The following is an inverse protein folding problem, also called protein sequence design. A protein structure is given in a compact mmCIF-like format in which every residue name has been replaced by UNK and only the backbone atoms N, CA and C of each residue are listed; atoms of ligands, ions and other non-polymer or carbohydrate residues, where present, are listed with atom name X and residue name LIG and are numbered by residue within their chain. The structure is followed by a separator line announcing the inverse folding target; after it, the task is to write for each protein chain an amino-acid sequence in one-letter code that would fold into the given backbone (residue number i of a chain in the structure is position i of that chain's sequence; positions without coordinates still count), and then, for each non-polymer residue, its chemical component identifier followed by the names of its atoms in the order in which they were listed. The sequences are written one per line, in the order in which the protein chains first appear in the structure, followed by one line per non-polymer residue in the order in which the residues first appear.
data_IF_182346561796
#
_entry.id   IF_182346561796
#
_cell.length_a   1.000
_cell.length_b   1.000
_cell.length_c   1.000
_cell.angle_alpha   90.00
_cell.angle_beta   90.00
_cell.angle_gamma   90.00
#
_symmetry.space_group_name_H-M   'P 1'
#
loop_
_entity.id
_entity.type
_entity.pdbx_description
1 polymer ?
#
# COMPACT_ATOMS: atom_id res chain seq x y z
N UNK A 1 1.44 -3.90 17.52
CA UNK A 1 2.00 -4.12 16.26
C UNK A 1 2.39 -3.03 15.73
N UNK A 2 3.08 -2.35 14.56
CA UNK A 2 3.06 -1.50 13.62
C UNK A 2 3.55 -1.80 12.74
N UNK A 3 3.56 -0.60 11.57
CA UNK A 3 4.25 -0.25 10.06
C UNK A 3 4.95 0.72 9.91
N UNK A 4 5.85 0.63 9.16
CA UNK A 4 7.20 1.58 8.89
C UNK A 4 7.15 1.90 7.42
N UNK A 5 6.97 2.91 6.85
CA UNK A 5 7.34 2.94 5.38
C UNK A 5 8.94 3.63 4.99
N UNK A 6 9.78 3.90 4.03
CA UNK A 6 10.84 3.45 3.80
C UNK A 6 11.74 5.12 4.49
N UNK A 7 10.64 5.72 4.17
CA UNK A 7 10.99 7.60 4.46
C UNK A 7 10.80 7.35 5.99
N UNK A 8 10.16 6.81 6.96
CA UNK A 8 10.42 7.34 8.15
C UNK A 8 9.22 7.38 9.39
N UNK A 9 7.41 7.03 8.32
CA UNK A 9 6.56 6.90 8.82
C UNK A 9 6.13 6.09 9.34
N UNK A 10 5.52 6.09 10.98
CA UNK A 10 4.93 4.62 11.26
C UNK A 10 3.79 4.91 11.90
N UNK A 11 2.97 4.09 11.73
CA UNK A 11 1.33 3.81 11.98
C UNK A 11 1.80 2.63 13.41
N UNK A 12 1.24 2.68 14.20
CA UNK A 12 1.11 1.74 15.11
C UNK A 12 0.35 2.57 16.65
N UNK A 13 0.28 1.66 17.66
CA UNK A 13 -0.32 2.22 19.18
C UNK A 13 0.83 2.74 19.59
N UNK A 14 0.65 4.11 19.88
CA UNK A 14 1.74 4.77 20.48
C UNK A 14 2.26 4.35 22.05
N UNK A 15 0.82 3.95 22.69
CA UNK A 15 1.36 3.01 24.28
C UNK A 15 2.41 1.94 23.83
N UNK A 16 1.91 0.92 23.53
CA UNK A 16 2.64 -0.15 22.78
C UNK A 16 4.02 0.33 22.69
N UNK A 17 4.25 0.98 21.35
CA UNK A 17 5.67 1.22 20.72
C UNK A 17 6.67 2.10 22.21
N UNK A 18 5.79 2.80 22.84
CA UNK A 18 6.64 3.44 24.36
C UNK A 18 6.88 2.37 25.40
N UNK A 19 6.23 0.79 24.94
CA UNK A 19 6.33 0.04 26.28
C UNK A 19 7.01 -1.09 25.59
N UNK A 20 7.80 -0.79 24.21
CA UNK A 20 9.23 -1.55 24.06
C UNK A 20 10.07 -1.03 24.33
N UNK A 21 11.53 -2.03 24.36
CA UNK A 21 12.73 -1.83 24.53
C UNK A 21 13.31 -1.01 23.25
N UNK A 22 13.16 0.57 23.81
CA UNK A 22 13.55 1.59 23.01
C UNK A 22 15.29 1.31 21.93
N UNK A 23 16.14 0.19 21.81
CA UNK A 23 17.34 0.08 21.52
C UNK A 23 16.71 -0.91 20.32
N UNK A 24 16.01 -1.95 20.81
CA UNK A 24 15.36 -2.65 19.82
C UNK A 24 14.66 -2.36 18.99
N UNK A 25 13.80 -1.42 19.68
CA UNK A 25 12.62 -0.99 18.74
C UNK A 25 13.23 -0.20 17.24
N UNK A 26 14.42 0.72 17.49
CA UNK A 26 15.25 1.38 16.95
C UNK A 26 16.23 0.64 15.41
N UNK A 27 16.69 -0.55 16.02
CA UNK A 27 16.85 -1.57 15.50
C UNK A 27 16.35 -2.18 14.20
N UNK A 28 14.77 -2.94 15.19
CA UNK A 28 13.97 -3.27 14.20
C UNK A 28 13.56 -2.39 12.91
N UNK A 29 13.10 -0.90 13.62
CA UNK A 29 12.89 -0.05 12.32
C UNK A 29 13.77 -0.03 11.41
N UNK A 30 15.08 0.20 11.62
CA UNK A 30 16.41 -0.10 10.48
C UNK A 30 16.04 -1.11 9.51
N UNK A 31 15.49 -2.53 10.06
CA UNK A 31 15.59 -3.75 10.14
C UNK A 31 14.85 -3.48 8.87
N UNK A 32 13.36 -2.72 8.81
CA UNK A 32 12.57 -3.17 8.53
C UNK A 32 12.49 -2.39 7.09
N UNK A 33 13.22 -0.72 7.29
CA UNK A 33 13.68 0.54 6.11
C UNK A 33 14.31 -0.30 5.68
N UNK A 34 15.48 -0.90 5.30
CA UNK A 34 16.28 -1.78 4.71
C UNK A 34 15.65 -2.30 3.97
N UNK A 35 15.12 -3.48 4.14
CA UNK A 35 13.80 -4.75 3.83
C UNK A 35 12.93 -3.63 2.97
N UNK A 36 12.22 -2.41 2.99
CA UNK A 36 11.63 -2.12 2.39
C UNK A 36 12.14 -1.42 1.38
N UNK A 37 13.22 -1.01 1.59
CA UNK A 37 14.10 -0.71 0.33
C UNK A 37 14.73 -1.08 -0.43
N UNK A 38 15.52 -2.54 0.36
CA UNK A 38 15.34 -3.56 -1.01
C UNK A 38 14.50 -3.98 -1.90
N UNK A 39 13.34 -4.01 -1.60
CA UNK A 39 12.28 -4.61 -2.11
C UNK A 39 11.70 -3.83 -3.31
N UNK A 40 12.10 -2.24 -2.52
CA UNK A 40 11.72 -1.15 -3.78
C UNK A 40 12.66 -1.08 -5.19
N UNK A 41 14.63 -1.36 -4.42
CA UNK A 41 15.11 -1.72 -5.93
C UNK A 41 14.86 -2.81 -6.37
N UNK A 42 14.47 -3.76 -5.91
CA UNK A 42 14.38 -5.07 -6.59
C UNK A 42 13.01 -5.04 -7.64
N UNK A 43 11.88 -4.28 -7.23
CA UNK A 43 10.72 -4.46 -8.13
C UNK A 43 11.01 -3.26 -9.21
N UNK A 44 12.13 -2.29 -8.69
CA UNK A 44 12.02 -0.99 -9.82
C UNK A 44 12.53 -1.85 -10.84
N UNK A 45 13.88 -2.29 -10.52
CA UNK A 45 15.38 -2.76 -11.42
C UNK A 45 15.58 -1.58 -12.10
N UNK A 46 15.81 -0.74 -11.51
CA UNK A 46 16.79 1.15 -11.82
C UNK A 46 15.95 1.73 -12.48
N UNK A 47 14.37 1.49 -12.34
CA UNK A 47 13.40 2.57 -13.30
C UNK A 47 13.38 3.60 -12.35
N UNK A 48 12.63 4.60 -12.49
CA UNK A 48 12.35 6.03 -11.57
C UNK A 48 10.93 5.66 -11.56
N UNK A 49 10.70 6.38 -10.42
CA UNK A 49 9.41 6.35 -10.03
C UNK A 49 8.58 7.28 -10.71
N UNK A 50 7.24 6.90 -10.47
CA UNK A 50 5.94 7.47 -11.45
C UNK A 50 5.71 8.71 -10.67
N UNK A 51 5.71 10.38 -11.27
CA UNK A 51 5.15 10.80 -10.31
C UNK A 51 3.54 11.16 -10.39
N UNK A 52 3.00 11.48 -8.99
CA UNK A 52 2.00 11.01 -8.52
C UNK A 52 1.63 13.00 -8.09
N UNK A 53 2.25 13.91 -8.00
CA UNK A 53 1.70 15.06 -7.47
C UNK A 53 0.66 15.70 -9.27
N UNK A 54 -0.05 16.18 -8.67
CA UNK A 54 -1.57 16.63 -8.69
C UNK A 54 -2.29 15.52 -9.48
N UNK A 55 -1.93 14.28 -9.52
CA UNK A 55 -2.76 13.00 -10.04
C UNK A 55 -3.62 12.72 -8.99
N UNK A 56 -4.65 11.32 -9.64
CA UNK A 56 -5.36 10.43 -9.02
C UNK A 56 -4.07 9.24 -8.35
N UNK A 57 -3.96 9.44 -6.91
CA UNK A 57 -3.31 8.05 -6.55
C UNK A 57 -4.32 6.99 -6.35
N UNK A 58 -4.34 5.88 -6.69
CA UNK A 58 -5.25 4.35 -6.65
C UNK A 58 -4.23 3.51 -5.36
N UNK A 59 -4.24 3.26 -4.24
CA UNK A 59 -3.77 2.37 -3.66
C UNK A 59 -4.62 1.00 -3.29
N UNK A 60 -4.11 0.40 -3.49
CA UNK A 60 -4.50 -1.52 -3.64
C UNK A 60 -4.05 -1.94 -2.70
N UNK A 61 -4.67 -3.26 -2.46
CA UNK A 61 -4.38 -4.48 -1.39
C UNK A 61 -5.21 -5.83 -1.64
N UNK A 62 -4.92 -6.76 -1.45
CA UNK A 62 -5.78 -7.57 -1.16
C UNK A 62 -6.54 -7.55 0.20
N UNK A 63 -6.64 -7.13 0.67
CA UNK A 63 -8.04 -6.78 1.75
C UNK A 63 -6.93 -5.49 3.21
N UNK A 64 -8.22 -5.31 3.59
CA UNK A 64 -7.67 -4.21 5.24
C UNK A 64 -7.73 -4.95 6.36
N UNK A 65 -6.95 -5.76 7.24
CA UNK A 65 -7.18 -6.32 8.82
C UNK A 65 -6.92 -4.79 9.64
N UNK A 66 -5.80 -4.32 9.99
CA UNK A 66 -5.70 -3.57 10.96
C UNK A 66 -5.39 -2.22 10.43
N UNK A 67 -5.63 -1.89 9.25
CA UNK A 67 -4.88 -0.65 8.38
C UNK A 67 -3.94 0.02 8.68
N UNK A 68 -3.02 -0.51 9.51
CA UNK A 68 -1.15 -0.17 9.24
C UNK A 68 -0.48 0.17 8.06
N UNK A 69 -0.37 -1.08 7.76
CA UNK A 69 0.19 -0.69 6.15
C UNK A 69 -0.21 0.19 4.92
N UNK A 70 -1.39 0.44 4.70
CA UNK A 70 -2.49 1.09 4.59
C UNK A 70 -2.30 2.78 4.53
N UNK A 71 -2.09 2.75 5.76
CA UNK A 71 -2.13 4.60 6.59
C UNK A 71 -0.39 5.00 6.55
N UNK A 72 0.55 3.72 6.37
CA UNK A 72 2.14 4.51 6.39
C UNK A 72 2.10 5.08 4.26
N UNK A 73 1.29 3.95 3.94
CA UNK A 73 1.47 4.27 2.49
C UNK A 73 0.81 5.40 1.90
N UNK A 74 -0.96 5.51 2.73
CA UNK A 74 -1.49 6.71 2.42
C UNK A 74 -0.68 8.00 2.69
N UNK A 75 0.62 8.04 4.34
CA UNK A 75 0.90 9.10 4.61
C UNK A 75 2.19 9.13 3.51
N UNK A 76 2.97 8.45 3.15
CA UNK A 76 3.87 8.47 2.43
C UNK A 76 3.65 9.07 0.98
N UNK A 77 2.30 8.48 -0.11
CA UNK A 77 1.89 9.10 -0.93
C UNK A 77 1.38 10.54 -0.55
N UNK A 78 0.69 10.60 0.67
CA UNK A 78 -0.15 12.52 0.60
C UNK A 78 1.68 13.47 0.55
N UNK A 79 2.71 12.96 1.46
CA UNK A 79 4.10 13.70 0.90
C UNK A 79 4.15 14.02 -0.57
N UNK A 80 3.96 13.56 -1.09
CA UNK A 80 3.69 13.43 -2.85
C UNK A 80 2.72 14.24 -3.77
N UNK A 81 2.35 15.04 -2.63
CA UNK A 81 0.93 16.04 -3.10
C UNK A 81 -0.32 15.74 -4.18
N UNK A 82 -0.56 14.45 -4.07
CA UNK A 82 -1.54 13.62 -5.29
C UNK A 82 -2.70 14.53 -4.80
N UNK A 83 -3.63 14.73 -6.27
CA UNK A 83 -4.86 15.60 -6.24
C UNK A 83 -5.49 14.36 -5.16
N UNK A 84 -5.31 13.13 -5.20
CA UNK A 84 -6.73 13.08 -4.27
C UNK A 84 -5.64 11.16 -4.60
N UNK A 85 -6.33 10.30 -3.11
CA UNK A 85 -6.03 8.93 -2.63
C UNK A 85 -6.99 7.86 -3.03
N UNK A 86 -7.08 7.43 -3.34
CA UNK A 86 -8.37 5.91 -3.76
C UNK A 86 -7.66 4.75 -3.20
N UNK A 87 -8.15 4.53 -1.91
CA UNK A 87 -7.68 3.04 -1.57
C UNK A 87 -8.98 2.57 -2.00
N UNK A 88 -8.64 1.40 -2.74
CA UNK A 88 -9.54 0.02 -3.58
C UNK A 88 -9.14 -0.99 -2.89
N UNK A 89 -9.66 -1.84 -2.36
CA UNK A 89 -9.57 -2.65 -1.36
C UNK A 89 -10.96 -3.83 -1.74
N UNK A 90 -10.58 -5.57 -1.66
CA UNK A 90 -12.01 -6.19 -1.48
C UNK A 90 -12.90 -5.88 -0.44
N UNK A 91 -11.70 -6.23 0.50
CA UNK A 91 -12.55 -5.98 2.27
C UNK A 91 -12.61 -5.54 2.99
N UNK A 92 -12.52 -4.93 3.95
CA UNK A 92 -12.29 -4.00 4.80
C UNK A 92 -14.09 -3.74 6.35
N UNK A 93 -12.99 -3.40 7.45
CA UNK A 93 -14.23 -3.20 7.94
C UNK A 93 -14.90 -1.51 8.54
N UNK A 94 -15.68 -1.25 9.01
CA UNK A 94 -16.52 -0.03 8.75
C UNK A 94 -15.54 1.30 9.76
N UNK A 95 -15.25 0.58 9.98
CA UNK A 95 -13.72 1.23 11.60
C UNK A 95 -12.82 1.26 10.98
N UNK A 96 -12.14 0.30 10.11
CA UNK A 96 -10.90 0.72 9.39
C UNK A 96 -11.39 1.30 8.61
N UNK A 97 -12.33 1.54 7.85
CA UNK A 97 -12.42 2.16 6.32
C UNK A 97 -12.75 3.79 6.73
N UNK A 98 -13.12 3.91 7.92
CA UNK A 98 -13.43 5.71 8.38
C UNK A 98 -11.99 6.37 9.05
N UNK A 99 -11.61 5.22 9.47
CA UNK A 99 -9.94 5.85 9.40
C UNK A 99 -8.79 6.09 8.93
N UNK A 100 -8.88 5.21 7.94
CA UNK A 100 -8.51 5.40 6.77
C UNK A 100 -8.54 6.91 5.90
N UNK A 101 -9.88 7.14 6.17
CA UNK A 101 -10.69 8.53 5.59
C UNK A 101 -9.88 9.56 6.10
N UNK A 102 -9.37 9.60 7.56
CA UNK A 102 -9.08 10.78 8.34
C UNK A 102 -7.75 10.59 8.46
N UNK A 103 -7.00 10.00 8.15
CA UNK A 103 -5.55 9.49 7.90
C UNK A 103 -4.69 11.01 6.94
N UNK A 104 -5.65 11.50 5.76
CA UNK A 104 -4.91 12.34 4.87
C UNK A 104 -5.57 13.44 4.80
N UNK A 105 -6.64 13.86 5.87
CA UNK A 105 -7.20 15.32 6.12
C UNK A 105 -8.40 15.25 4.98
N UNK A 106 -9.09 14.38 4.37
CA UNK A 106 -10.28 14.66 3.63
C UNK A 106 -9.36 14.58 2.16
N UNK A 107 -8.57 13.87 1.67
CA UNK A 107 -7.72 13.45 0.57
C UNK A 107 -8.62 12.21 0.50
N UNK A 108 -7.87 11.40 1.21
CA UNK A 108 -8.80 10.04 0.69
C UNK A 108 -10.00 9.66 0.54
N UNK A 109 -10.13 8.79 -0.45
CA UNK A 109 -11.73 8.01 -0.57
C UNK A 109 -11.65 6.68 -0.58
N UNK A 110 -12.03 5.80 0.19
CA UNK A 110 -12.21 4.55 0.24
C UNK A 110 -13.25 3.66 -0.64
N UNK A 111 -12.65 2.78 -1.66
CA UNK A 111 -13.71 1.72 -2.28
C UNK A 111 -13.75 0.17 -1.51
N UNK A 112 -14.70 -0.15 -1.58
CA UNK A 112 -14.58 -1.56 -0.81
C UNK A 112 -15.72 -2.23 -1.83
N UNK A 113 -15.53 -3.07 -1.81
CA UNK A 113 -16.44 -4.52 -2.59
C UNK A 113 -17.12 -4.82 -1.21
N UNK A 114 -16.67 -5.28 0.01
CA UNK A 114 -17.29 -5.51 0.73
C UNK A 114 -16.81 -4.81 2.01
N UNK A 115 -18.01 -4.14 2.81
CA UNK A 115 -17.52 -3.06 4.15
C UNK A 115 -17.99 -3.99 5.01
N UNK A 116 -17.57 -4.79 6.38
CA UNK A 116 -18.01 -5.42 6.93
C UNK A 116 -18.61 -4.61 8.86
N UNK A 117 -18.95 -5.19 9.29
CA UNK A 117 -19.19 -5.07 10.87
C UNK A 117 -17.81 -5.08 11.68
N UNK A 118 -17.34 -4.69 12.46
CA UNK A 118 -16.09 -5.43 13.61
C UNK A 118 -16.15 -6.61 14.01
N UNK A 119 -17.56 -7.47 14.40
CA UNK A 119 -18.19 -7.76 14.48
C UNK A 119 -18.51 -9.20 13.45
N UNK A 120 -18.07 -9.03 12.27
CA UNK A 120 -18.43 -9.63 10.97
C UNK A 120 -16.69 -10.25 10.58
N UNK A 121 -15.98 -9.57 11.10
CA UNK A 121 -14.81 -9.52 10.30
C UNK A 121 -14.21 -11.02 10.82
N UNK A 122 -13.55 -11.83 9.80
CA UNK A 122 -13.03 -13.36 9.96
C UNK A 122 -12.06 -13.68 10.70
N UNK A 123 -10.93 -11.96 10.96
CA UNK A 123 -9.96 -12.70 11.48
C UNK A 123 -8.78 -12.27 10.61
N UNK A 124 -9.11 -12.43 9.46
CA UNK A 124 -7.93 -12.10 8.62
C UNK A 124 -8.21 -12.11 7.26
N UNK A 125 -7.29 -11.11 6.58
CA UNK A 125 -8.02 -11.30 5.15
C UNK A 125 -7.70 -12.46 4.27
N UNK A 126 -7.10 -13.24 4.22
CA UNK A 126 -7.08 -14.94 3.93
C UNK A 126 -8.41 -15.61 4.13
N UNK A 127 -9.01 -15.43 4.97
CA UNK A 127 -10.12 -15.67 5.17
C UNK A 127 -11.41 -15.16 4.23
N UNK A 128 -11.57 -14.52 3.42
CA UNK A 128 -12.50 -14.40 2.51
C UNK A 128 -12.06 -14.51 1.14
N UNK A 129 -10.93 -15.60 0.77
CA UNK A 129 -10.10 -16.05 -0.53
C UNK A 129 -10.32 -17.53 -0.03
N UNK A 130 -11.02 -18.16 -1.58
CA UNK A 130 -10.34 -19.69 -1.47
C UNK A 130 -9.30 -20.20 -1.50
N UNK A 131 -8.01 -19.50 -2.29
CA UNK A 131 -7.10 -19.63 -2.30
C UNK A 131 -6.19 -18.16 -2.36
N UNK A 132 -5.32 -18.09 -1.20
CA UNK A 132 -4.43 -17.19 -0.12
C UNK A 132 -3.14 -17.70 -0.37
N UNK A 133 -2.39 -17.58 -1.01
CA UNK A 133 -0.94 -18.09 -1.32
C UNK A 133 0.03 -16.94 -1.22
N UNK A 134 1.21 -16.84 -0.90
CA UNK A 134 2.37 -15.75 -0.62
C UNK A 134 2.34 -16.19 -1.51
N UNK A 135 2.98 -14.02 -2.41
CA UNK A 135 3.55 -14.05 -3.69
C UNK A 135 4.81 -13.83 -3.71
N UNK A 136 5.41 -14.51 -4.07
CA UNK A 136 6.95 -14.35 -3.87
C UNK A 136 7.86 -12.85 -5.00
N UNK A 137 8.95 -12.43 -4.70
CA UNK A 137 9.54 -11.46 -5.39
C UNK A 137 9.59 -11.65 -6.72
N UNK A 138 9.52 -12.70 -6.83
CA UNK A 138 9.99 -13.27 -8.20
C UNK A 138 8.84 -13.07 -8.70
N UNK A 139 7.81 -13.37 -8.44
CA UNK A 139 6.61 -13.34 -8.72
C UNK A 139 6.23 -11.82 -9.31
N UNK A 140 6.27 -10.84 -8.42
CA UNK A 140 6.27 -9.09 -8.13
C UNK A 140 6.76 -9.08 -9.44
N UNK A 141 8.09 -9.32 -9.75
CA UNK A 141 9.09 -9.05 -10.87
C UNK A 141 8.31 -9.28 -12.10
N UNK A 142 7.89 -10.55 -12.43
CA UNK A 142 7.51 -10.97 -13.32
C UNK A 142 6.33 -10.44 -14.08
N UNK A 143 4.79 -9.66 -13.15
CA UNK A 143 4.15 -9.48 -13.76
C UNK A 143 4.24 -7.62 -13.63
N UNK A 144 5.12 -7.05 -12.96
CA UNK A 144 5.34 -5.85 -13.21
C UNK A 144 6.14 -5.60 -14.64
N UNK A 145 7.13 -6.65 -15.20
CA UNK A 145 7.41 -6.56 -16.58
C UNK A 145 6.35 -7.11 -17.21
N UNK A 146 5.50 -7.95 -17.30
CA UNK A 146 4.36 -8.39 -18.11
C UNK A 146 3.51 -7.06 -18.44
N UNK A 147 3.39 -6.09 -17.53
CA UNK A 147 2.83 -5.04 -17.55
C UNK A 147 3.14 -3.93 -18.23
N UNK A 148 4.52 -3.70 -18.16
CA UNK A 148 5.41 -2.83 -19.09
C UNK A 148 5.51 -3.28 -20.75
N UNK A 149 5.45 -4.54 -21.24
CA UNK A 149 5.22 -4.95 -22.70
C UNK A 149 4.00 -4.13 -23.27
N UNK A 150 2.95 -4.75 -21.94
CA UNK A 150 1.81 -4.26 -22.64
C UNK A 150 1.06 -2.69 -22.72
N UNK A 151 1.68 -2.40 -22.07
CA UNK A 151 1.70 -0.60 -21.90
C UNK A 151 2.58 0.07 -22.97
N UNK A 152 4.10 -0.27 -23.32
CA UNK A 152 4.56 0.16 -24.43
C UNK A 152 3.58 -0.21 -25.62
N UNK A 153 3.15 -1.72 -26.11
CA UNK A 153 2.50 -1.52 -26.89
C UNK A 153 1.19 -0.84 -26.86
N UNK A 154 0.25 -0.73 -26.13
CA UNK A 154 -0.93 0.43 -26.07
C UNK A 154 -0.25 1.61 -26.46
N UNK A 155 0.70 2.46 -26.20
CA UNK A 155 1.30 3.54 -26.26
C UNK A 155 1.69 3.71 -27.88
N UNK A 156 2.21 2.53 -28.39
CA UNK A 156 2.33 2.54 -29.94
C UNK A 156 1.32 2.40 -30.54
N UNK A 157 0.39 1.51 -29.99
CA UNK A 157 -0.92 1.69 -31.54
C UNK A 157 -1.85 2.78 -30.83
N UNK A 158 -1.86 3.84 -29.70
CA UNK A 158 -2.37 4.94 -29.38
C UNK A 158 -1.68 6.26 -30.38
N UNK A 159 -0.10 6.00 -30.07
CA UNK A 159 0.14 6.72 -31.27
C UNK A 159 0.14 6.75 -33.16
N UNK A 160 -0.21 5.33 -33.20
CA UNK A 160 -0.16 4.77 -34.96
C UNK A 160 -1.67 5.28 -35.08
N UNK A 161 -2.71 5.47 -34.52
CA UNK A 161 -3.87 5.88 -34.84
C UNK A 161 -4.22 7.15 -34.50
N UNK A 162 -3.27 8.49 -34.72
CA UNK A 162 -3.37 9.60 -34.83
C UNK A 162 -2.48 10.08 -35.54
N UNK A 163 -1.94 9.46 -36.30
CA UNK A 163 -1.63 9.40 -38.00
C UNK A 163 -2.41 9.03 -38.90
#
# INVERSE_FOLDING_TARGET
IAAIAENGYIAGEQKELKSVDEKWLREEIERQRKEAKRRREKYLQGKAEIPVEGKIAVLVDDGVATGLTMRVGIMELKHRHPKKIVVAVPVVTEKIAALLKEEAGGVVEVVALDTLSDDAFLGSVGAYYDEFYQVEDEEVVSILKGYENEFQMLNVKFQMSKL
#
